data_IF_566843090762
#
_entry.id   IF_566843090762
#
_cell.length_a   1.000
_cell.length_b   1.000
_cell.length_c   1.000
_cell.angle_alpha   90.00
_cell.angle_beta   90.00
_cell.angle_gamma   90.00
#
_symmetry.space_group_name_H-M   'P 1'
#
loop_
_entity.id
_entity.type
_entity.pdbx_description
1 polymer ?
#
# COMPACT_ATOMS: atom_id res chain seq x y z
N UNK A 1 14.63 -43.81 2.23
CA UNK A 1 15.19 -42.41 1.79
C UNK A 1 14.04 -41.52 1.87
N UNK A 2 12.94 -42.19 1.37
CA UNK A 2 11.71 -41.45 0.61
C UNK A 2 10.91 -40.44 1.89
N UNK A 3 10.98 -40.95 3.52
CA UNK A 3 10.39 -39.95 4.45
C UNK A 3 11.41 -38.84 4.66
N UNK A 4 12.92 -38.80 4.50
CA UNK A 4 13.24 -37.62 4.90
C UNK A 4 13.45 -36.55 3.57
N UNK A 5 13.28 -37.34 2.29
CA UNK A 5 13.44 -36.55 1.41
C UNK A 5 11.67 -35.94 0.94
N UNK A 6 11.05 -36.54 1.47
CA UNK A 6 9.19 -35.62 1.46
C UNK A 6 9.08 -34.76 2.57
N UNK A 7 9.76 -34.87 3.75
CA UNK A 7 9.89 -33.85 4.89
C UNK A 7 10.78 -32.55 4.57
N UNK A 8 11.88 -32.85 3.54
CA UNK A 8 12.62 -31.52 2.64
C UNK A 8 11.73 -31.10 2.21
N UNK A 9 10.86 -31.53 0.84
CA UNK A 9 9.94 -31.15 -0.13
C UNK A 9 9.27 -30.14 0.75
N UNK A 10 8.51 -30.80 1.64
CA UNK A 10 7.30 -30.05 2.69
C UNK A 10 7.79 -29.11 3.22
N UNK A 11 9.07 -29.03 3.98
CA UNK A 11 9.57 -28.05 4.27
C UNK A 11 9.93 -26.85 3.83
N UNK A 12 11.02 -27.33 2.51
CA UNK A 12 11.08 -26.04 1.25
C UNK A 12 9.97 -25.53 1.09
N UNK A 13 8.31 -26.12 0.53
CA UNK A 13 7.15 -25.60 0.28
C UNK A 13 7.15 -24.38 1.29
N UNK A 14 7.03 -24.96 2.26
CA UNK A 14 6.28 -24.04 3.62
C UNK A 14 7.52 -22.51 3.57
N UNK A 15 8.59 -22.84 3.94
CA UNK A 15 9.77 -22.01 3.50
C UNK A 15 8.94 -20.59 2.68
N UNK A 16 9.16 -21.28 0.88
CA UNK A 16 8.96 -20.45 -0.09
C UNK A 16 7.62 -19.49 0.34
N UNK A 17 6.83 -20.43 0.60
CA UNK A 17 5.07 -19.92 1.05
C UNK A 17 5.36 -18.00 2.39
N UNK A 18 5.99 -18.51 3.03
CA UNK A 18 6.45 -17.68 4.31
C UNK A 18 7.02 -16.64 3.36
N UNK A 19 8.20 -16.98 2.80
CA UNK A 19 9.37 -15.93 1.95
C UNK A 19 8.39 -14.99 1.29
N UNK A 20 7.76 -15.36 0.40
CA UNK A 20 6.93 -14.83 -0.68
C UNK A 20 5.99 -13.93 0.33
N UNK A 21 4.97 -14.41 0.93
CA UNK A 21 4.11 -13.60 1.90
C UNK A 21 5.23 -12.49 3.12
N UNK A 22 5.89 -12.21 3.41
CA UNK A 22 6.89 -11.84 3.72
C UNK A 22 7.48 -10.62 3.05
N UNK A 23 7.80 -10.78 1.83
CA UNK A 23 8.20 -9.89 0.32
C UNK A 23 6.92 -9.17 0.51
N UNK A 24 5.56 -9.57 0.55
CA UNK A 24 4.55 -9.05 -0.26
C UNK A 24 4.32 -8.15 0.81
N UNK A 25 4.14 -8.41 2.22
CA UNK A 25 4.33 -7.49 3.17
C UNK A 25 5.03 -6.58 3.56
N UNK A 26 6.14 -6.83 3.17
CA UNK A 26 7.33 -5.35 3.22
C UNK A 26 6.86 -4.38 2.12
N UNK A 27 6.63 -5.01 0.78
CA UNK A 27 6.25 -4.26 -0.40
C UNK A 27 5.14 -3.09 -0.15
N UNK A 28 3.94 -4.12 0.37
CA UNK A 28 3.03 -2.91 0.93
C UNK A 28 3.21 -1.91 1.70
N UNK A 29 3.95 -2.08 2.91
CA UNK A 29 4.43 -1.61 4.30
C UNK A 29 5.07 -0.25 3.28
N UNK A 30 5.95 -0.47 2.17
CA UNK A 30 6.96 0.57 1.70
C UNK A 30 6.06 1.07 0.81
N UNK A 31 5.01 0.86 0.12
CA UNK A 31 3.86 1.38 -0.53
C UNK A 31 3.53 2.48 0.09
N UNK A 32 2.95 2.06 1.26
CA UNK A 32 2.37 2.66 2.27
C UNK A 32 3.11 4.32 2.91
N UNK A 33 4.19 3.89 2.68
CA UNK A 33 4.83 4.61 3.31
C UNK A 33 5.04 5.91 2.23
N UNK A 34 5.28 5.56 0.94
CA UNK A 34 5.78 6.23 -0.30
C UNK A 34 4.57 7.28 -1.07
N UNK A 35 3.25 6.99 -0.33
CA UNK A 35 1.82 7.44 -0.25
C UNK A 35 1.44 8.55 0.47
N UNK A 36 2.19 7.82 1.72
CA UNK A 36 2.08 9.30 3.06
C UNK A 36 3.34 10.32 2.54
N UNK A 37 4.00 9.72 2.26
CA UNK A 37 4.86 11.31 1.69
C UNK A 37 4.98 11.80 0.65
N UNK A 38 4.11 11.32 -0.31
CA UNK A 38 3.65 12.14 -1.39
C UNK A 38 2.36 13.01 -1.09
N UNK A 39 1.68 12.39 0.06
CA UNK A 39 0.36 13.40 0.79
C UNK A 39 1.14 14.41 1.31
N UNK A 40 2.51 14.43 1.86
CA UNK A 40 3.13 15.29 2.58
C UNK A 40 3.43 16.66 1.71
N UNK A 41 3.79 16.17 0.28
CA UNK A 41 3.78 17.28 -0.75
C UNK A 41 2.97 18.77 -0.82
N UNK A 42 1.25 17.88 -0.69
CA UNK A 42 0.50 18.53 -0.77
C UNK A 42 -0.10 19.50 0.23
N UNK A 43 -0.16 20.78 -0.06
CA UNK A 43 -0.45 21.92 0.77
C UNK A 43 -2.12 21.78 1.13
N UNK A 44 -2.38 22.59 2.28
CA UNK A 44 -3.98 22.45 2.81
C UNK A 44 -4.53 20.98 3.56
N UNK A 45 -3.81 19.73 3.38
CA UNK A 45 -3.97 18.82 4.28
C UNK A 45 -3.74 18.92 5.82
N UNK A 46 -4.31 18.19 6.51
CA UNK A 46 -3.95 18.40 7.90
C UNK A 46 -3.59 17.00 7.87
N UNK A 47 -2.28 16.79 9.46
CA UNK A 47 -2.13 15.60 9.62
C UNK A 47 -3.22 14.24 9.57
N UNK A 48 -4.19 14.17 10.41
CA UNK A 48 -4.95 13.79 10.38
C UNK A 48 -5.57 13.04 9.08
N UNK A 49 -6.16 13.92 7.99
CA UNK A 49 -6.55 13.56 6.77
C UNK A 49 -5.64 12.97 5.65
N UNK A 50 -4.42 13.09 6.24
CA UNK A 50 -3.43 12.04 5.53
C UNK A 50 -3.71 11.21 5.83
N UNK A 51 -3.68 10.45 7.28
CA UNK A 51 -3.79 9.26 8.01
C UNK A 51 -5.09 8.16 7.31
N UNK A 52 -6.28 9.48 6.98
CA UNK A 52 -7.26 8.46 6.59
C UNK A 52 -6.97 8.71 5.12
N UNK A 53 -6.55 9.13 4.22
CA UNK A 53 -6.05 9.13 2.97
C UNK A 53 -5.13 8.07 2.55
N UNK A 54 -3.82 7.70 3.59
CA UNK A 54 -2.98 6.66 3.48
C UNK A 54 -3.61 5.47 3.20
N UNK A 55 -5.00 5.37 4.11
CA UNK A 55 -5.75 4.00 4.28
C UNK A 55 -6.55 3.63 2.66
N UNK A 56 -6.91 4.74 2.35
CA UNK A 56 -8.00 4.75 1.29
C UNK A 56 -7.46 4.89 0.45
N UNK A 57 -6.34 5.35 -0.13
CA UNK A 57 -5.17 5.07 -1.29
C UNK A 57 -4.57 3.80 -1.24
N UNK A 58 -3.85 3.21 0.16
CA UNK A 58 -3.63 2.11 0.11
C UNK A 58 -4.44 0.66 -0.44
N UNK A 59 -5.23 0.75 0.04
CA UNK A 59 -6.62 -0.26 -0.37
C UNK A 59 -6.95 -0.53 -2.14
N UNK A 60 -6.44 1.24 -2.52
CA UNK A 60 -7.00 0.71 -3.65
C UNK A 60 -5.83 1.71 -4.99
N UNK A 61 -5.37 0.99 -5.41
CA UNK A 61 -4.07 0.89 -6.61
C UNK A 61 -5.11 2.08 -7.89
N UNK A 62 -6.24 2.01 -8.25
CA UNK A 62 -6.56 2.72 -9.31
C UNK A 62 -7.08 4.25 -8.62
N UNK A 63 -7.14 4.38 -7.80
CA UNK A 63 -7.45 5.87 -6.78
C UNK A 63 -6.08 6.80 -6.59
N UNK A 64 -4.80 5.77 -6.58
CA UNK A 64 -3.43 6.18 -6.36
C UNK A 64 -3.09 6.52 -7.39
N UNK A 65 -3.07 5.94 -8.35
CA UNK A 65 -2.77 6.00 -10.48
C UNK A 65 -3.17 7.30 -10.12
N UNK A 66 -4.63 7.71 -10.44
CA UNK A 66 -5.30 8.37 -10.56
C UNK A 66 -4.67 9.78 -10.02
N UNK A 67 -4.52 9.49 -8.53
CA UNK A 67 -3.69 10.76 -7.68
C UNK A 67 -2.45 11.27 -8.23
N UNK A 68 -1.20 10.50 -8.57
CA UNK A 68 -0.31 10.69 -8.85
C UNK A 68 -0.16 10.69 -10.57
N UNK A 69 -0.96 10.50 -11.11
CA UNK A 69 -1.02 11.50 -12.17
C UNK A 69 -1.86 13.19 -12.72
N UNK A 70 -2.36 13.22 -11.35
CA UNK A 70 -2.98 14.68 -11.16
C UNK A 70 -1.99 15.40 -11.63
N UNK A 71 -2.16 16.85 -11.76
CA UNK A 71 -1.40 18.20 -12.16
C UNK A 71 -1.59 18.63 -10.01
N UNK A 72 -0.24 19.30 -9.89
CA UNK A 72 -0.24 19.57 -8.86
C UNK A 72 -1.61 20.87 -7.96
N UNK A 73 -2.08 21.15 -8.99
CA UNK A 73 -3.17 22.11 -8.54
C UNK A 73 -3.95 21.60 -8.38
N UNK A 74 -5.00 20.19 -8.79
CA UNK A 74 -6.23 19.85 -8.92
C UNK A 74 -5.75 18.51 -7.48
N UNK A 75 -4.70 18.37 -7.04
CA UNK A 75 -4.46 16.86 -6.25
C UNK A 75 -4.85 17.12 -4.74
N UNK A 76 -5.25 18.78 -4.07
CA UNK A 76 -6.00 18.97 -3.40
C UNK A 76 -7.23 18.49 -3.10
N UNK A 77 -8.12 18.96 -4.19
CA UNK A 77 -9.42 18.82 -4.62
C UNK A 77 -10.32 17.48 -4.19
N UNK A 78 -9.05 16.79 -5.52
CA UNK A 78 -9.24 15.35 -5.48
C UNK A 78 -9.48 14.37 -4.07
N UNK A 79 -8.46 14.50 -3.47
CA UNK A 79 -8.48 14.33 -1.90
C UNK A 79 -9.24 14.42 -0.93
N UNK A 80 -9.71 16.08 -1.26
CA UNK A 80 -10.82 16.10 0.02
C UNK A 80 -12.28 15.78 -0.80
N UNK A 81 -12.31 15.38 -1.81
CA UNK A 81 -13.32 14.41 -2.62
C UNK A 81 -13.54 12.93 -2.11
N UNK A 82 -12.45 12.63 -2.12
CA UNK A 82 -12.58 11.15 -1.94
C UNK A 82 -12.33 10.67 -0.68
N UNK A 83 -12.10 11.73 0.32
CA UNK A 83 -12.40 11.55 1.72
C UNK A 83 -13.91 11.85 2.09
N UNK A 84 -14.55 12.74 1.25
CA UNK A 84 -16.43 12.73 1.38
C UNK A 84 -16.87 12.07 1.25
N UNK A 85 -16.43 11.20 0.24
CA UNK A 85 -17.02 9.67 -0.12
C UNK A 85 -16.83 8.41 0.51
N UNK A 86 -15.63 8.58 1.54
CA UNK A 86 -15.68 6.90 2.49
C UNK A 86 -15.83 7.44 3.65
N UNK A 87 -16.68 8.75 4.28
CA UNK A 87 -17.52 9.06 5.26
C UNK A 87 -18.97 8.83 4.69
#
# INVERSE_FOLDING_TARGET
MEFLANLHAETNSRLEVISSRIGYEFDLGKARQDVFDKLGTVEGLTLDERYDLCDILGDKSQRLEVFMGMPSNARLGYLKRLMKKNN
#
